data_IF_186701194694
#
_entry.id   IF_186701194694
#
_cell.length_a   1.000
_cell.length_b   1.000
_cell.length_c   1.000
_cell.angle_alpha   90.00
_cell.angle_beta   90.00
_cell.angle_gamma   90.00
#
_symmetry.space_group_name_H-M   'P 1'
#
loop_
_entity.id
_entity.type
_entity.pdbx_description
1 polymer ?
#
# COMPACT_ATOMS: atom_id res chain seq x y z
N UNK A 1 15.83 27.97 -12.33
CA UNK A 1 15.07 28.18 -14.02
C UNK A 1 15.38 26.76 -14.43
N UNK A 2 14.00 26.08 -14.49
CA UNK A 2 14.52 24.63 -15.36
C UNK A 2 15.02 24.48 -16.44
N UNK A 3 15.59 23.89 -16.66
CA UNK A 3 16.24 23.73 -18.25
C UNK A 3 14.48 23.54 -19.40
N UNK A 4 15.17 23.71 -20.93
CA UNK A 4 14.09 23.49 -21.76
C UNK A 4 13.76 22.16 -21.95
N UNK A 5 14.59 21.24 -21.58
CA UNK A 5 14.78 19.94 -22.19
C UNK A 5 13.47 19.04 -20.56
N UNK A 6 13.77 19.44 -19.70
CA UNK A 6 12.88 19.25 -18.31
C UNK A 6 11.45 19.86 -18.72
N UNK A 7 11.07 20.92 -19.00
CA UNK A 7 9.70 21.13 -19.58
C UNK A 7 8.87 20.38 -20.41
N UNK A 8 9.85 20.23 -21.89
CA UNK A 8 9.86 18.93 -22.66
C UNK A 8 9.31 17.77 -21.82
N UNK A 9 9.92 16.95 -21.28
CA UNK A 9 9.74 16.33 -20.55
C UNK A 9 8.47 15.97 -19.67
N UNK A 10 8.31 16.93 -18.89
CA UNK A 10 6.81 17.59 -18.01
C UNK A 10 5.35 17.30 -18.76
N UNK A 11 5.91 17.80 -20.39
CA UNK A 11 4.37 17.77 -21.23
C UNK A 11 4.61 16.69 -21.61
N UNK A 12 5.03 15.93 -21.76
CA UNK A 12 5.23 14.59 -22.90
C UNK A 12 4.19 13.65 -21.35
N UNK A 13 4.67 13.57 -20.18
CA UNK A 13 4.36 13.08 -19.22
C UNK A 13 3.04 13.63 -18.98
N UNK A 14 2.40 14.60 -19.07
CA UNK A 14 1.17 14.88 -19.10
C UNK A 14 0.51 14.84 -20.14
N UNK A 15 1.41 14.50 -20.65
CA UNK A 15 0.20 14.33 -22.46
C UNK A 15 0.03 12.90 -22.43
N UNK A 16 0.96 11.79 -22.04
CA UNK A 16 0.77 10.47 -21.98
C UNK A 16 -0.36 10.21 -20.96
N UNK A 17 -0.77 10.94 -19.97
CA UNK A 17 -1.84 10.77 -19.41
C UNK A 17 -3.20 10.93 -19.69
N UNK A 18 -3.44 11.65 -20.71
CA UNK A 18 -4.29 12.21 -21.35
C UNK A 18 -4.82 11.67 -22.47
N UNK A 19 -4.30 11.13 -23.28
CA UNK A 19 -4.86 10.30 -24.46
C UNK A 19 -5.66 9.12 -24.18
N UNK A 20 -6.76 8.76 -23.81
CA UNK A 20 -7.71 7.93 -24.73
C UNK A 20 -9.07 8.65 -24.06
N UNK A 21 -9.39 10.04 -23.83
CA UNK A 21 -10.95 10.19 -23.85
C UNK A 21 -11.17 11.06 -25.25
N UNK A 22 -12.22 10.50 -25.29
CA UNK A 22 -12.79 11.87 -26.42
C UNK A 22 -13.31 13.08 -25.79
N UNK A 23 -13.62 14.09 -26.94
CA UNK A 23 -13.83 15.38 -26.76
C UNK A 23 -15.13 15.44 -25.68
N UNK A 24 -15.37 15.13 -24.49
CA UNK A 24 -16.61 15.40 -23.79
C UNK A 24 -16.79 16.91 -23.58
N UNK A 25 -18.07 17.10 -24.10
CA UNK A 25 -18.67 18.54 -24.00
C UNK A 25 -18.57 18.71 -22.29
N UNK A 26 -18.92 20.15 -21.57
CA UNK A 26 -18.97 20.40 -20.12
C UNK A 26 -19.72 19.82 -18.95
N UNK A 27 -21.35 18.85 -19.74
CA UNK A 27 -21.85 18.31 -19.24
C UNK A 27 -20.73 16.84 -18.42
N UNK A 28 -20.05 16.13 -19.80
CA UNK A 28 -19.67 15.06 -19.52
C UNK A 28 -18.02 15.44 -18.78
N UNK A 29 -17.56 16.41 -18.02
CA UNK A 29 -16.76 16.84 -17.37
C UNK A 29 -17.13 16.99 -15.88
N UNK A 30 -18.51 17.34 -15.59
CA UNK A 30 -18.71 17.14 -14.69
C UNK A 30 -19.58 16.01 -14.12
N UNK A 31 -19.88 15.16 -15.15
CA UNK A 31 -20.43 14.02 -14.91
C UNK A 31 -18.77 12.93 -14.39
N UNK A 32 -17.50 13.46 -15.15
CA UNK A 32 -16.78 12.75 -14.91
C UNK A 32 -15.75 12.98 -13.45
N UNK A 33 -16.04 14.69 -12.88
CA UNK A 33 -16.22 14.99 -11.77
C UNK A 33 -17.06 13.73 -10.80
N UNK A 34 -17.84 14.01 -11.09
CA UNK A 34 -19.11 13.24 -10.08
C UNK A 34 -18.44 11.67 -10.28
N UNK A 35 -18.41 10.90 -11.04
CA UNK A 35 -17.42 9.72 -11.24
C UNK A 35 -16.05 9.58 -10.94
N UNK A 36 -15.58 10.47 -10.83
CA UNK A 36 -13.98 10.18 -9.84
C UNK A 36 -14.33 10.82 -8.49
N UNK A 37 -15.33 11.38 -8.05
CA UNK A 37 -15.08 11.61 -6.79
C UNK A 37 -15.76 10.39 -5.98
N UNK A 38 -17.08 9.71 -6.73
CA UNK A 38 -17.52 8.30 -6.53
C UNK A 38 -15.92 7.88 -6.20
N UNK A 39 -15.58 7.83 -7.34
CA UNK A 39 -14.42 6.21 -7.59
C UNK A 39 -13.34 6.60 -6.00
N UNK A 40 -13.23 7.66 -5.11
CA UNK A 40 -12.66 7.59 -4.44
C UNK A 40 -13.61 6.34 -2.71
N UNK A 41 -14.82 6.10 -2.90
CA UNK A 41 -15.74 5.19 -2.33
C UNK A 41 -15.12 3.28 -3.46
N UNK A 42 -15.01 3.41 -4.68
CA UNK A 42 -14.61 1.86 -4.68
C UNK A 42 -13.09 2.05 -4.29
N UNK A 43 -12.68 2.75 -3.79
CA UNK A 43 -10.89 2.46 -3.48
C UNK A 43 -10.85 1.73 -2.07
N UNK A 44 -12.52 1.45 -1.31
CA UNK A 44 -12.19 0.43 -0.60
C UNK A 44 -11.87 -1.41 -0.87
N UNK A 45 -12.68 -1.03 -1.82
CA UNK A 45 -13.19 -2.57 -3.02
C UNK A 45 -11.48 -2.78 -3.37
N UNK A 46 -10.81 -1.22 -3.88
CA UNK A 46 -9.22 -1.85 -4.29
C UNK A 46 -8.31 -2.00 -3.45
N UNK A 47 -8.56 -1.81 -2.14
CA UNK A 47 -7.57 -2.18 -0.62
C UNK A 47 -8.07 -3.50 -0.32
N UNK A 48 -9.54 -3.78 -0.37
CA UNK A 48 -9.59 -5.15 0.00
C UNK A 48 -9.57 -6.02 -1.34
N UNK A 49 -9.01 -6.22 -2.42
CA UNK A 49 -8.89 -7.09 -3.20
C UNK A 49 -7.65 -6.63 -3.38
N UNK A 50 -6.88 -5.90 -2.74
CA UNK A 50 -5.16 -6.27 -2.83
C UNK A 50 -4.79 -6.71 -1.47
N UNK A 51 -5.81 -6.44 -0.53
CA UNK A 51 -5.65 -7.06 0.86
C UNK A 51 -5.25 -8.95 0.89
N UNK A 52 -6.80 -9.54 0.55
CA UNK A 52 -6.66 -10.55 0.38
C UNK A 52 -5.84 -11.30 -0.23
N UNK A 53 -5.20 -11.08 -1.52
CA UNK A 53 -4.10 -11.69 -2.34
C UNK A 53 -3.12 -11.87 -1.07
N UNK A 54 -2.35 -10.18 -0.37
CA UNK A 54 -1.65 -10.53 0.81
C UNK A 54 -1.92 -11.64 1.79
N UNK A 55 -2.97 -11.52 2.29
CA UNK A 55 -3.26 -12.57 3.38
C UNK A 55 -3.25 -13.94 3.22
N UNK A 56 -4.02 -14.67 1.76
CA UNK A 56 -4.06 -15.68 1.57
C UNK A 56 -3.32 -16.45 0.75
N UNK A 57 -2.14 -15.42 0.55
CA UNK A 57 -0.98 -16.09 -0.60
C UNK A 57 -1.18 -16.34 -1.98
N UNK A 58 -1.99 -15.20 -2.27
CA UNK A 58 -2.54 -15.20 -4.36
C UNK A 58 -1.11 -15.06 -4.86
N UNK A 59 0.05 -14.16 -4.48
CA UNK A 59 1.29 -13.63 -4.86
C UNK A 59 2.06 -14.69 -5.46
N UNK A 60 2.14 -15.81 -4.26
CA UNK A 60 3.06 -17.48 -4.62
C UNK A 60 2.19 -18.30 -5.83
N UNK A 61 1.12 -18.11 -5.56
CA UNK A 61 0.11 -19.06 -6.09
C UNK A 61 0.27 -19.17 -7.67
N UNK A 62 0.72 -17.77 -8.12
CA UNK A 62 0.31 -17.41 -9.45
C UNK A 62 1.87 -17.83 -9.55
N UNK A 63 2.40 -18.81 -10.77
CA UNK A 63 4.27 -17.88 -11.12
C UNK A 63 4.42 -16.84 -11.38
N UNK A 64 5.35 -16.45 -11.75
CA UNK A 64 6.15 -15.48 -11.80
C UNK A 64 5.96 -15.58 -13.95
N UNK A 65 6.46 -16.46 -14.30
CA UNK A 65 7.20 -16.80 -15.38
C UNK A 65 5.83 -17.93 -16.07
N UNK A 66 4.67 -17.61 -16.22
CA UNK A 66 3.31 -18.62 -16.42
C UNK A 66 1.89 -18.29 -16.54
N UNK A 67 1.18 -18.67 -15.78
CA UNK A 67 -0.75 -18.91 -15.82
C UNK A 67 -0.72 -19.98 -14.56
N UNK A 68 -2.15 -19.96 -13.91
CA UNK A 68 -2.10 -20.99 -13.32
C UNK A 68 -3.90 -20.92 -13.46
N UNK A 69 -4.56 -21.81 -13.50
CA UNK A 69 -5.93 -21.85 -13.33
C UNK A 69 -6.78 -21.43 -12.25
N UNK A 70 -7.72 -21.19 -12.08
CA UNK A 70 -8.69 -20.61 -10.73
C UNK A 70 -8.65 -21.93 -10.06
N UNK A 71 -8.94 -22.87 -10.55
CA UNK A 71 -9.06 -24.24 -9.79
C UNK A 71 -7.56 -24.39 -8.56
N UNK A 72 -6.88 -24.29 -9.71
CA UNK A 72 -5.01 -25.03 -9.20
C UNK A 72 -5.26 -23.57 -7.78
N UNK A 73 -4.85 -22.50 -8.16
CA UNK A 73 -5.15 -21.41 -7.32
C UNK A 73 -5.79 -21.53 -6.16
N UNK A 74 -7.18 -21.81 -6.10
CA UNK A 74 -8.27 -21.89 -4.77
C UNK A 74 -7.94 -23.23 -4.01
N UNK A 75 -7.31 -24.16 -4.92
CA UNK A 75 -6.58 -25.34 -4.19
C UNK A 75 -5.24 -24.96 -3.31
N UNK A 76 -4.64 -23.97 -3.75
CA UNK A 76 -3.29 -23.23 -2.77
C UNK A 76 -3.63 -22.48 -2.07
N UNK A 77 -4.54 -21.55 -2.31
CA UNK A 77 -5.11 -20.83 -1.20
C UNK A 77 -6.03 -21.24 -0.18
N UNK A 78 -6.51 -22.68 -0.37
CA UNK A 78 -7.37 -23.02 0.38
C UNK A 78 -8.89 -22.00 0.47
N UNK A 79 -9.78 -21.49 -0.40
CA UNK A 79 -10.36 -20.59 -0.87
C UNK A 79 -11.97 -21.54 -1.62
N UNK A 80 -12.87 -21.49 -1.40
CA UNK A 80 -13.72 -21.76 -2.18
C UNK A 80 -13.01 -21.08 -3.41
N UNK A 81 -13.35 -22.06 -4.85
CA UNK A 81 -13.11 -21.12 -6.57
C UNK A 81 -14.25 -20.15 -6.76
N UNK A 82 -15.18 -20.37 -6.25
CA UNK A 82 -16.07 -19.08 -6.75
C UNK A 82 -15.77 -17.66 -5.97
N UNK A 83 -15.29 -18.05 -4.72
CA UNK A 83 -14.63 -16.64 -3.92
C UNK A 83 -13.26 -16.34 -4.86
N UNK A 84 -12.48 -17.24 -5.32
CA UNK A 84 -11.36 -17.07 -5.95
C UNK A 84 -11.23 -15.89 -7.75
N UNK A 85 -12.61 -16.47 -8.06
CA UNK A 85 -12.66 -16.04 -9.12
C UNK A 85 -13.44 -14.39 -9.24
N UNK A 86 -14.51 -14.42 -7.91
CA UNK A 86 -14.87 -13.22 -7.34
C UNK A 86 -13.47 -12.06 -7.46
N UNK A 87 -12.29 -12.14 -6.84
CA UNK A 87 -11.69 -11.59 -6.26
C UNK A 87 -10.78 -11.27 -7.17
N UNK A 88 -10.50 -12.36 -8.47
CA UNK A 88 -9.08 -11.67 -9.18
C UNK A 88 -9.65 -11.74 -10.59
N UNK A 89 -11.38 -11.51 -10.78
CA UNK A 89 -12.07 -10.98 -11.97
C UNK A 89 -12.17 -9.37 -11.18
N UNK A 90 -11.82 -9.02 -10.06
CA UNK A 90 -11.89 -7.41 -9.55
C UNK A 90 -10.45 -7.11 -9.38
N UNK A 91 -10.00 -8.25 -9.91
CA UNK A 91 -8.17 -7.90 -9.42
C UNK A 91 -7.26 -7.67 -10.94
N UNK A 92 -7.57 -8.12 -12.03
CA UNK A 92 -8.16 -8.34 -13.16
C UNK A 92 -8.82 -6.82 -13.48
N UNK A 93 -9.69 -6.53 -13.71
CA UNK A 93 -10.31 -4.86 -13.73
C UNK A 93 -9.82 -3.85 -13.39
N UNK A 94 -8.76 -3.95 -12.07
CA UNK A 94 -7.76 -3.00 -11.60
C UNK A 94 -6.52 -2.93 -12.15
N UNK A 95 -6.27 -4.29 -13.05
CA UNK A 95 -5.14 -4.33 -13.54
C UNK A 95 -3.64 -5.40 -12.54
N UNK A 96 -4.58 -4.75 -11.07
CA UNK A 96 -3.03 -6.00 -10.20
C UNK A 96 -2.82 -7.42 -10.89
N UNK A 97 -3.91 -8.22 -11.72
CA UNK A 97 -3.83 -9.34 -12.09
C UNK A 97 -3.83 -8.89 -13.79
N UNK A 98 -3.97 -10.13 -14.30
CA UNK A 98 -4.16 -10.43 -16.14
C UNK A 98 -4.55 -11.86 -16.24
N UNK A 99 -5.74 -12.04 -17.14
CA UNK A 99 -5.67 -13.42 -17.51
C UNK A 99 -5.26 -13.64 -19.03
N UNK A 100 -4.62 -14.74 -18.99
CA UNK A 100 -3.90 -15.17 -20.11
C UNK A 100 -4.20 -15.59 -21.29
N UNK A 101 -3.25 -15.14 -21.57
CA UNK A 101 -3.59 -14.75 -23.48
C UNK A 101 -3.87 -16.47 -23.78
N UNK A 102 -5.08 -16.26 -24.56
CA UNK A 102 -5.45 -17.44 -25.13
C UNK A 102 -6.12 -18.59 -24.15
N UNK A 103 -6.36 -18.13 -22.79
CA UNK A 103 -6.61 -19.41 -21.36
C UNK A 103 -7.64 -18.21 -20.60
N UNK A 104 -8.85 -18.13 -21.09
CA UNK A 104 -10.24 -17.54 -20.12
C UNK A 104 -9.87 -18.28 -18.94
N UNK A 105 -9.58 -19.37 -18.36
CA UNK A 105 -9.65 -20.16 -17.19
C UNK A 105 -8.42 -19.88 -16.07
N UNK A 106 -7.19 -19.08 -16.90
CA UNK A 106 -6.37 -18.78 -16.28
C UNK A 106 -5.67 -17.57 -16.06
N UNK A 107 -5.08 -17.56 -14.86
CA UNK A 107 -4.37 -15.94 -14.94
C UNK A 107 -3.05 -15.98 -14.67
N UNK A 108 -2.44 -14.62 -14.64
CA UNK A 108 -0.84 -14.10 -14.74
C UNK A 108 -0.82 -13.49 -13.81
N UNK A 109 0.86 -12.94 -13.72
CA UNK A 109 0.87 -11.93 -12.94
C UNK A 109 1.07 -10.60 -14.10
N UNK A 110 0.70 -9.77 -13.00
CA UNK A 110 1.59 -8.12 -13.95
C UNK A 110 2.47 -7.47 -13.42
N UNK A 111 3.09 -6.27 -13.55
CA UNK A 111 4.24 -5.58 -12.54
C UNK A 111 3.85 -5.38 -11.20
N UNK A 112 2.75 -5.24 -11.44
CA UNK A 112 2.07 -5.01 -9.93
C UNK A 112 1.93 -6.43 -9.23
N UNK A 113 1.31 -7.33 -9.41
CA UNK A 113 1.28 -8.70 -8.60
C UNK A 113 2.23 -9.43 -8.08
N UNK A 114 3.30 -9.25 -9.32
CA UNK A 114 4.56 -9.61 -9.71
C UNK A 114 5.82 -9.09 -8.20
N UNK A 115 5.17 -8.13 -7.62
CA UNK A 115 6.37 -7.16 -7.21
C UNK A 115 6.15 -7.98 -5.43
N UNK A 116 4.98 -8.00 -4.80
CA UNK A 116 5.01 -8.98 -3.48
C UNK A 116 5.69 -10.13 -3.66
N UNK A 117 5.41 -10.86 -4.60
CA UNK A 117 5.97 -12.19 -4.94
C UNK A 117 7.58 -12.23 -4.59
N UNK A 118 8.38 -10.84 -5.82
CA UNK A 118 9.45 -10.84 -5.60
C UNK A 118 9.91 -10.64 -4.35
N UNK A 119 9.64 -10.17 -3.96
CA UNK A 119 10.26 -9.11 -2.52
C UNK A 119 9.04 -8.76 -1.64
N UNK A 120 9.50 -9.65 -0.74
CA UNK A 120 8.62 -10.50 0.60
C UNK A 120 8.20 -8.88 1.39
N UNK A 121 9.10 -7.96 1.35
CA UNK A 121 9.06 -6.38 1.88
C UNK A 121 7.72 -5.50 1.89
N UNK A 122 7.79 -6.01 0.47
CA UNK A 122 6.09 -4.81 0.00
C UNK A 122 4.85 -5.74 0.28
N UNK A 123 5.09 -7.03 1.24
CA UNK A 123 3.91 -7.95 1.72
C UNK A 123 4.01 -7.68 2.53
N UNK A 124 4.22 -6.95 3.72
CA UNK A 124 4.52 -6.37 5.04
C UNK A 124 4.33 -4.96 4.74
N UNK A 125 4.78 -4.22 3.66
CA UNK A 125 4.29 -2.79 3.38
C UNK A 125 2.50 -2.73 3.11
N UNK A 126 1.85 -3.74 2.05
CA UNK A 126 0.80 -3.80 2.11
C UNK A 126 -0.28 -4.17 3.40
N UNK A 127 0.54 -4.95 4.54
CA UNK A 127 -0.28 -5.45 5.37
C UNK A 127 -0.26 -4.11 6.65
N UNK A 128 1.01 -3.18 6.67
CA UNK A 128 1.08 -2.32 7.10
C UNK A 128 -0.55 -1.45 6.75
N UNK A 129 0.15 -0.84 5.62
CA UNK A 129 -1.25 0.08 5.06
C UNK A 129 -2.86 -0.59 5.08
N UNK A 130 -2.91 -2.08 4.46
CA UNK A 130 -4.32 -1.99 4.67
C UNK A 130 -5.34 -2.83 6.14
N UNK A 131 -4.17 -3.05 7.09
CA UNK A 131 -4.61 -3.77 7.97
C UNK A 131 -4.22 -2.99 9.39
N UNK A 132 -3.31 -1.96 10.03
CA UNK A 132 -3.00 -1.58 10.45
C UNK A 132 -3.26 0.27 10.26
N UNK A 133 -2.66 1.04 9.77
CA UNK A 133 -2.57 2.42 8.98
C UNK A 133 -4.47 2.39 8.52
N UNK A 134 -4.52 1.66 7.69
CA UNK A 134 -5.70 1.92 7.19
C UNK A 134 -6.98 1.67 7.76
N UNK A 135 -7.18 0.44 8.67
CA UNK A 135 -7.97 0.16 9.70
C UNK A 135 -8.02 1.40 11.00
N UNK A 136 -6.68 2.34 11.22
CA UNK A 136 -6.34 3.04 12.09
C UNK A 136 -7.18 4.69 10.98
N UNK A 137 -7.00 4.81 10.05
CA UNK A 137 -7.99 5.76 9.09
C UNK A 137 -9.17 5.93 9.13
N UNK A 138 -9.92 4.62 8.98
CA UNK A 138 -10.82 4.76 9.14
C UNK A 138 -11.74 5.06 10.35
N UNK A 139 -10.73 5.49 11.32
CA UNK A 139 -11.89 5.76 12.70
C UNK A 139 -10.78 7.18 13.43
N UNK A 140 -10.12 7.47 12.18
CA UNK A 140 -9.68 9.41 12.73
C UNK A 140 -11.15 9.81 13.08
N UNK A 141 -11.90 9.75 12.20
CA UNK A 141 -13.53 10.76 12.41
C UNK A 141 -13.52 10.64 13.66
N UNK A 142 -13.92 9.26 14.19
CA UNK A 142 -14.48 8.93 15.38
C UNK A 142 -13.39 9.10 16.47
N UNK A 143 -12.27 8.76 16.42
CA UNK A 143 -11.28 9.55 17.46
C UNK A 143 -11.44 11.16 17.41
N UNK A 144 -11.76 11.90 16.20
CA UNK A 144 -11.97 13.55 16.40
C UNK A 144 -13.25 14.04 17.32
N UNK A 145 -14.60 12.70 16.75
CA UNK A 145 -15.42 12.76 17.56
C UNK A 145 -15.33 13.08 19.33
N UNK A 146 -14.56 11.76 19.81
CA UNK A 146 -14.76 11.70 21.28
C UNK A 146 -13.50 12.65 21.44
N UNK A 147 -12.82 12.65 21.28
CA UNK A 147 -11.56 13.40 22.14
C UNK A 147 -11.10 14.70 21.55
N UNK A 148 -11.71 15.28 20.77
CA UNK A 148 -11.04 16.81 20.27
C UNK A 148 -12.53 17.64 19.74
N UNK A 149 -13.63 17.11 19.21
CA UNK A 149 -14.78 18.17 19.42
C UNK A 149 -15.05 18.96 20.60
N UNK A 150 -15.66 19.98 20.00
CA UNK A 150 -15.96 21.18 21.13
C UNK A 150 -14.57 21.62 21.88
N UNK A 151 -13.43 20.95 21.66
CA UNK A 151 -12.14 21.60 22.47
C UNK A 151 -11.60 22.88 21.51
N UNK A 152 -10.79 23.77 22.39
CA UNK A 152 -9.88 25.05 21.47
C UNK A 152 -8.71 24.11 21.26
N UNK A 153 -7.91 22.76 21.48
CA UNK A 153 -7.03 22.14 21.12
C UNK A 153 -7.58 20.56 20.75
N UNK A 154 -6.53 20.22 19.70
CA UNK A 154 -6.91 18.54 19.34
C UNK A 154 -6.09 17.27 20.49
N UNK A 155 -6.60 16.48 20.84
CA UNK A 155 -6.27 15.61 21.78
C UNK A 155 -4.48 15.48 21.28
N UNK A 156 -3.38 15.50 22.20
CA UNK A 156 -2.55 14.61 22.03
C UNK A 156 -1.73 13.22 22.53
N UNK A 157 -2.88 12.52 23.30
CA UNK A 157 -2.91 11.68 24.06
C UNK A 157 -2.93 10.54 22.83
N UNK A 158 -1.76 9.39 22.82
CA UNK A 158 -1.20 8.33 21.75
C UNK A 158 -2.40 7.25 21.92
N UNK A 159 -3.03 6.91 22.71
CA UNK A 159 -4.06 6.34 22.86
C UNK A 159 -5.92 7.03 22.88
N UNK A 160 -6.06 8.02 22.08
CA UNK A 160 -6.91 9.19 21.92
C UNK A 160 -6.80 9.06 20.14
N UNK A 161 -6.09 7.81 19.50
CA UNK A 161 -5.96 8.22 18.00
C UNK A 161 -6.98 6.89 17.48
N UNK A 162 -7.37 7.06 16.18
CA UNK A 162 -7.77 6.12 15.60
C UNK A 162 -7.37 5.24 15.23
N UNK A 163 -6.23 4.75 15.26
CA UNK A 163 -5.41 3.28 15.64
C UNK A 163 -5.93 2.49 16.96
N UNK A 164 -5.78 3.49 17.38
CA UNK A 164 -6.14 2.97 19.58
C UNK A 164 -7.51 2.05 19.30
N UNK A 165 -8.34 2.86 18.44
CA UNK A 165 -10.16 3.28 18.23
C UNK A 165 -10.24 1.66 17.31
N UNK A 166 -9.27 1.30 16.30
CA UNK A 166 -9.81 0.45 15.53
C UNK A 166 -9.16 -0.93 15.96
N UNK A 167 -8.78 -1.07 17.20
CA UNK A 167 -8.39 -1.90 18.35
C UNK A 167 -8.12 -3.31 17.17
N UNK A 168 -7.12 -3.50 16.49
CA UNK A 168 -7.01 -4.62 15.81
C UNK A 168 -7.09 -5.80 16.29
N UNK A 169 -6.47 -6.26 17.48
CA UNK A 169 -6.08 -7.36 18.13
C UNK A 169 -7.32 -7.35 18.97
N UNK A 170 -8.45 -6.68 19.18
CA UNK A 170 -9.74 -6.87 19.60
C UNK A 170 -9.46 -7.24 21.11
N UNK A 171 -8.66 -6.39 21.49
CA UNK A 171 -8.34 -5.80 23.47
C UNK A 171 -9.71 -5.35 23.70
N UNK A 172 -9.48 -5.94 25.30
CA UNK A 172 -10.62 -5.06 25.92
C UNK A 172 -10.48 -3.95 26.20
N UNK A 173 -8.61 -3.70 25.95
CA UNK A 173 -8.46 -2.11 26.49
C UNK A 173 -7.73 -1.45 25.14
N UNK A 174 -7.83 -0.20 25.20
CA UNK A 174 -7.09 0.53 23.83
C UNK A 174 -5.66 0.34 24.29
N UNK A 175 -5.44 0.56 22.88
CA UNK A 175 -3.75 0.02 22.96
C UNK A 175 -3.10 1.25 21.98
N UNK A 176 -1.74 1.96 22.73
CA UNK A 176 -1.29 2.89 21.23
C UNK A 176 -0.57 1.84 20.20
N UNK A 177 -0.25 2.29 19.48
CA UNK A 177 0.91 2.23 18.18
C UNK A 177 1.66 1.00 19.06
N UNK A 178 2.59 1.86 19.34
CA UNK A 178 3.62 1.23 20.23
C UNK A 178 3.76 0.70 20.85
N UNK A 179 2.74 0.19 21.73
CA UNK A 179 1.88 -0.51 22.74
C UNK A 179 1.87 -1.55 21.75
N UNK A 180 1.04 -1.78 21.11
CA UNK A 180 0.35 -2.98 19.82
C UNK A 180 2.16 -3.36 19.35
N UNK A 181 3.05 -2.74 18.77
CA UNK A 181 4.12 -3.25 18.02
C UNK A 181 4.77 -3.66 18.77
N UNK A 182 5.34 -3.42 20.48
CA UNK A 182 6.11 -4.17 20.96
C UNK A 182 5.57 -5.41 22.13
N UNK A 183 4.03 -5.66 21.97
CA UNK A 183 3.34 -6.44 22.40
C UNK A 183 4.40 -7.63 21.93
N UNK A 184 3.97 -8.82 23.21
CA UNK A 184 4.59 -10.37 22.63
C UNK A 184 2.97 -11.15 22.40
N UNK A 185 2.65 -11.84 21.07
CA UNK A 185 2.01 -12.74 20.73
C UNK A 185 2.23 -13.79 20.65
N UNK A 186 1.04 -14.95 21.10
CA UNK A 186 1.71 -16.14 21.66
C UNK A 186 2.00 -17.00 19.92
N UNK A 187 2.51 -17.42 20.19
CA UNK A 187 2.98 -18.50 19.21
C UNK A 187 4.06 -17.80 17.83
N UNK A 188 4.42 -16.77 18.42
CA UNK A 188 5.08 -15.49 17.56
C UNK A 188 6.61 -15.07 18.58
N UNK A 189 7.57 -15.08 17.34
CA UNK A 189 8.83 -14.62 17.73
C UNK A 189 8.61 -13.13 18.80
N UNK A 190 9.99 -13.11 19.64
CA UNK A 190 9.94 -11.63 20.21
C UNK A 190 10.18 -10.78 19.26
N UNK A 191 9.14 -9.22 19.28
CA UNK A 191 9.26 -8.37 18.57
C UNK A 191 9.21 -8.44 16.90
N UNK A 192 8.07 -9.65 16.54
CA UNK A 192 7.60 -10.03 15.02
C UNK A 192 7.28 -8.60 15.29
N UNK A 193 6.37 -7.88 15.29
CA UNK A 193 5.66 -6.46 15.06
C UNK A 193 6.64 -5.86 14.51
N UNK A 194 7.54 -5.61 15.47
CA UNK A 194 9.12 -4.64 15.52
C UNK A 194 9.90 -4.68 14.33
N UNK A 195 9.87 -6.12 13.74
CA UNK A 195 10.74 -6.42 12.79
C UNK A 195 10.03 -5.94 11.70
N UNK A 196 9.12 -6.28 11.40
CA UNK A 196 8.00 -6.31 10.71
C UNK A 196 8.09 -4.87 10.15
N UNK A 197 7.30 -3.72 11.26
CA UNK A 197 7.26 -2.20 10.92
C UNK A 197 9.04 -1.87 10.43
N UNK A 198 9.99 -2.27 10.84
CA UNK A 198 11.17 -1.88 10.24
C UNK A 198 11.50 -2.41 8.90
N UNK A 199 10.80 -3.36 8.28
CA UNK A 199 10.88 -3.81 6.86
C UNK A 199 9.92 -3.03 6.34
N UNK A 200 8.57 -2.65 6.75
CA UNK A 200 7.60 -1.62 6.03
C UNK A 200 8.07 -0.49 5.77
N UNK A 201 9.34 0.39 6.65
CA UNK A 201 9.79 1.50 6.71
C UNK A 201 11.53 1.34 5.45
N UNK A 202 11.73 0.37 5.30
CA UNK A 202 13.19 0.08 4.41
C UNK A 202 11.91 0.05 3.19
N UNK A 203 11.12 -0.28 2.92
CA UNK A 203 9.94 -0.38 1.32
C UNK A 203 9.77 1.03 1.19
N UNK A 204 8.90 1.77 2.60
CA UNK A 204 8.77 3.47 2.11
C UNK A 204 9.84 4.34 1.86
N UNK A 205 11.33 3.91 2.65
CA UNK A 205 12.93 4.70 2.09
C UNK A 205 13.25 4.51 1.27
N UNK A 206 12.56 3.41 0.38
CA UNK A 206 12.74 2.97 -0.95
C UNK A 206 12.06 3.63 -2.04
N UNK A 207 10.77 3.49 -1.63
CA UNK A 207 9.81 3.76 -2.22
C UNK A 207 9.44 5.28 -2.32
N UNK A 208 10.38 6.26 -1.65
CA UNK A 208 10.38 7.61 -1.59
C UNK A 208 10.69 8.38 -3.12
N UNK A 209 9.67 9.13 -3.46
CA UNK A 209 10.00 9.98 -4.69
C UNK A 209 11.01 10.94 -4.86
N UNK A 210 11.45 11.61 -3.33
CA UNK A 210 12.99 11.99 -2.99
C UNK A 210 13.34 10.83 -2.71
N UNK A 211 14.66 10.46 -3.42
CA UNK A 211 15.90 9.28 -3.34
C UNK A 211 16.41 9.97 -2.40
N UNK A 212 16.39 8.94 -0.65
CA UNK A 212 17.18 9.74 0.56
C UNK A 212 18.61 9.54 -0.13
N UNK A 213 19.42 9.05 -1.22
CA UNK A 213 20.85 9.38 -1.79
C UNK A 213 20.54 10.90 -1.74
N UNK A 214 19.19 11.40 -3.27
CA UNK A 214 19.49 12.64 -3.62
C UNK A 214 19.02 13.27 -2.34
N UNK A 215 18.86 13.23 -1.11
CA UNK A 215 18.10 14.58 0.18
C UNK A 215 19.67 14.55 0.36
N UNK A 216 20.42 13.31 0.85
CA UNK A 216 21.98 13.38 1.68
C UNK A 216 22.68 13.82 0.58
N UNK A 217 22.79 13.73 -0.97
CA UNK A 217 23.72 14.51 -1.64
C UNK A 217 22.98 16.46 -1.43
N UNK A 218 21.99 16.40 -1.72
CA UNK A 218 21.44 17.62 -2.20
C UNK A 218 21.55 18.83 -0.84
N UNK A 219 20.87 17.86 0.42
CA UNK A 219 20.38 18.70 1.68
C UNK A 219 21.69 19.21 2.61
N UNK A 220 22.51 18.37 2.55
CA UNK A 220 24.18 18.01 3.28
C UNK A 220 25.36 17.76 2.86
N UNK A 221 26.28 18.76 3.23
CA UNK A 221 27.34 18.82 2.58
C UNK A 221 28.39 17.97 3.54
N UNK A 222 28.46 16.46 2.86
CA UNK A 222 29.10 15.51 3.99
C UNK A 222 30.55 15.55 4.36
N UNK A 223 31.49 16.44 3.00
CA UNK A 223 32.20 16.62 2.95
C UNK A 223 32.94 17.27 4.29
N UNK A 224 32.28 18.24 5.13
CA UNK A 224 32.41 18.68 6.03
C UNK A 224 32.26 17.98 7.74
N UNK A 225 31.95 16.44 7.21
CA UNK A 225 31.91 15.89 8.68
C UNK A 225 33.17 15.32 8.15
N UNK A 226 34.19 15.82 9.65
CA UNK A 226 35.69 15.20 9.37
C UNK A 226 35.55 13.29 10.01
N UNK A 227 37.08 13.00 9.26
CA UNK A 227 36.78 11.56 9.34
C UNK A 227 36.28 10.69 10.06
N UNK A 228 35.82 11.01 11.07
CA UNK A 228 35.02 10.03 12.19
C UNK A 228 34.02 9.08 11.63
N UNK A 229 33.43 9.79 11.35
CA UNK A 229 31.83 9.30 10.51
C UNK A 229 32.26 7.92 9.47
N UNK A 230 33.65 7.87 9.07
CA UNK A 230 33.93 7.44 7.58
C UNK A 230 34.06 5.86 8.23
N UNK A 231 34.44 5.85 9.36
CA UNK A 231 34.96 4.28 10.07
C UNK A 231 33.60 3.37 10.49
N UNK A 232 32.41 3.42 10.19
CA UNK A 232 31.15 3.11 10.22
C UNK A 232 30.43 2.32 9.42
N UNK A 233 31.40 2.62 8.35
CA UNK A 233 30.92 1.75 6.48
C UNK A 233 31.81 0.61 6.50
N UNK A 234 33.17 0.29 7.23
CA UNK A 234 33.76 -0.91 7.28
C UNK A 234 33.56 -2.02 8.68
N UNK A 235 32.78 -2.26 9.10
CA UNK A 235 32.37 -2.70 10.34
C UNK A 235 30.94 -3.57 9.74
#
# INVERSE_FOLDING_TARGET
MASPTIQRILRSLVFACSCSLPPLTSTALLLGQLIHRLWVLLAFHDASVTNIPNQFNFWNAVPIRGSETYAEIAAQVKLPESIVRRVLKYAISIRIFASAIGEPDSVCHTSLSALPDRNFLYQNWLRHLLEEAGSGSLHVAESLWKFSSGKQEPSQEPAESGFSLANIDKLDKPQTFWGYVNREVEGKPKGWRSVRFAECMQVAASASVIKTDDLLKSAHDWNKLSLLVMQLRRG
#
